data_IF_991652463013
#
_entry.id   IF_991652463013
#
_cell.length_a   1.000
_cell.length_b   1.000
_cell.length_c   1.000
_cell.angle_alpha   90.00
_cell.angle_beta   90.00
_cell.angle_gamma   90.00
#
_symmetry.space_group_name_H-M   'P 1'
#
loop_
_entity.id
_entity.type
_entity.pdbx_description
1 polymer ?
#
# COMPACT_ATOMS: atom_id res chain seq x y z
N UNK A 1 -15.31 -23.89 9.50
CA UNK A 1 -15.09 -22.72 9.93
C UNK A 1 -14.67 -21.54 8.86
N UNK A 2 -15.49 -20.45 8.33
CA UNK A 2 -15.58 -19.96 7.20
C UNK A 2 -13.93 -18.94 7.10
N UNK A 3 -12.91 -19.51 6.33
CA UNK A 3 -11.93 -18.67 6.10
C UNK A 3 -11.68 -17.04 6.52
N UNK A 4 -11.01 -16.06 6.94
CA UNK A 4 -11.39 -14.90 7.22
C UNK A 4 -10.08 -14.43 6.55
N UNK A 5 -10.28 -13.35 5.81
CA UNK A 5 -9.44 -12.50 5.55
C UNK A 5 -9.33 -11.23 5.83
N UNK A 6 -7.62 -10.85 6.04
CA UNK A 6 -7.61 -9.55 6.13
C UNK A 6 -7.08 -8.62 5.24
N UNK A 7 -6.75 -6.94 4.82
CA UNK A 7 -6.01 -6.57 3.58
C UNK A 7 -5.10 -5.42 4.70
N UNK A 8 -4.26 -5.94 4.47
CA UNK A 8 -2.90 -5.04 5.34
C UNK A 8 -2.20 -3.95 4.58
N UNK A 9 -2.43 -2.75 4.64
CA UNK A 9 -1.69 -1.58 3.87
C UNK A 9 -0.80 -0.70 4.76
N UNK A 10 0.44 -0.43 4.05
CA UNK A 10 1.80 -0.22 4.80
C UNK A 10 2.04 1.12 3.55
N UNK A 11 2.08 2.40 4.25
CA UNK A 11 2.56 3.56 3.44
C UNK A 11 3.23 3.98 3.69
N UNK A 12 4.70 3.71 3.48
CA UNK A 12 5.65 4.62 3.43
C UNK A 12 5.71 5.71 2.57
N UNK A 13 6.77 6.42 2.64
CA UNK A 13 7.36 7.98 2.16
C UNK A 13 7.71 7.79 0.20
N UNK A 14 8.11 6.32 0.24
CA UNK A 14 8.36 6.26 -1.46
C UNK A 14 8.12 4.79 -1.66
N UNK A 15 7.63 3.87 -0.96
CA UNK A 15 7.00 2.70 -1.41
C UNK A 15 5.91 2.45 -0.41
N UNK A 16 4.23 1.81 -1.46
CA UNK A 16 3.48 1.89 -1.18
C UNK A 16 3.40 0.40 -0.70
N UNK A 17 3.19 -0.58 0.29
CA UNK A 17 3.05 -2.29 0.50
C UNK A 17 1.38 -2.67 0.37
N UNK A 18 1.21 -3.67 0.60
CA UNK A 18 -0.57 -4.16 0.68
C UNK A 18 -0.56 -5.77 0.21
N UNK A 19 -1.06 -6.72 1.20
CA UNK A 19 -1.15 -7.60 1.58
C UNK A 19 -2.39 -8.18 1.88
N UNK A 20 -2.67 -9.64 1.76
CA UNK A 20 -3.51 -10.11 1.83
C UNK A 20 -3.31 -11.55 3.03
N UNK A 21 -4.14 -11.22 4.12
CA UNK A 21 -3.21 -11.94 5.61
C UNK A 21 -4.68 -12.98 5.41
N UNK A 22 -4.69 -14.38 5.91
CA UNK A 22 -5.07 -15.23 6.27
C UNK A 22 -5.63 -15.78 7.78
N UNK A 23 -6.30 -15.48 8.63
CA UNK A 23 -6.47 -15.51 9.39
C UNK A 23 -6.39 -17.88 9.77
N UNK A 24 -5.20 -18.03 10.04
CA UNK A 24 -5.25 -19.60 10.34
C UNK A 24 -5.96 -20.05 11.75
N UNK A 25 -5.68 -19.37 12.67
CA UNK A 25 -6.24 -19.41 13.78
C UNK A 25 -5.91 -18.64 14.94
N UNK A 26 -6.32 -18.44 16.04
CA UNK A 26 -6.32 -17.42 17.01
C UNK A 26 -5.25 -16.84 17.55
N UNK A 27 -3.74 -17.54 17.39
CA UNK A 27 -2.55 -16.76 17.38
C UNK A 27 -1.76 -16.33 16.19
N UNK A 28 -2.27 -17.21 15.32
CA UNK A 28 -1.11 -17.39 13.59
C UNK A 28 -1.95 -16.28 12.58
N UNK A 29 -1.24 -16.04 11.73
CA UNK A 29 -1.34 -15.10 10.33
C UNK A 29 -0.82 -15.31 9.68
N UNK A 30 -0.87 -15.77 8.24
CA UNK A 30 -0.52 -16.02 7.30
C UNK A 30 -0.51 -14.99 6.24
N UNK A 31 0.75 -14.46 5.74
CA UNK A 31 0.65 -13.48 4.58
C UNK A 31 0.41 -14.65 3.13
N UNK A 32 -0.76 -14.42 2.46
CA UNK A 32 -0.80 -14.98 1.32
C UNK A 32 -0.33 -15.06 0.22
N UNK A 33 -0.53 -13.07 -0.44
CA UNK A 33 0.25 -12.65 -1.22
C UNK A 33 0.40 -11.49 -0.86
N UNK A 34 1.33 -10.80 -1.40
CA UNK A 34 1.74 -9.34 -1.13
C UNK A 34 2.40 -8.46 -2.65
N UNK A 35 2.18 -7.44 -2.76
CA UNK A 35 2.70 -6.50 -3.63
C UNK A 35 3.40 -4.94 -3.42
N UNK A 36 4.45 -4.34 -3.88
CA UNK A 36 4.59 -3.15 -3.73
C UNK A 36 4.76 -2.49 -4.82
N UNK A 37 3.92 -1.17 -4.82
CA UNK A 37 4.52 0.16 -5.42
C UNK A 37 5.29 0.91 -5.43
N UNK A 38 6.48 1.05 -5.90
CA UNK A 38 6.97 2.23 -5.67
C UNK A 38 6.14 3.76 -6.04
N UNK A 39 6.14 4.37 -4.71
CA UNK A 39 5.54 5.82 -4.55
C UNK A 39 6.60 7.01 -5.34
N UNK A 40 6.13 7.90 -5.57
CA UNK A 40 7.44 9.22 -5.42
C UNK A 40 7.82 9.19 -4.43
N UNK A 41 8.70 10.10 -3.95
CA UNK A 41 9.09 10.59 -2.60
C UNK A 41 8.43 11.38 -2.25
N UNK A 42 7.99 12.01 -1.08
CA UNK A 42 6.73 12.85 -0.57
C UNK A 42 7.00 14.41 -1.67
N UNK A 43 8.27 14.45 -1.81
CA UNK A 43 9.06 15.45 -2.54
C UNK A 43 8.38 15.39 -3.81
N UNK A 44 8.81 14.59 -4.34
CA UNK A 44 8.28 14.02 -5.75
C UNK A 44 7.21 14.34 -6.36
N UNK A 45 6.28 14.07 -5.29
CA UNK A 45 4.87 13.70 -5.15
C UNK A 45 4.02 15.35 -5.29
N UNK A 46 4.80 16.11 -4.63
CA UNK A 46 4.44 17.46 -4.28
C UNK A 46 4.85 18.34 -5.91
N UNK A 47 5.87 17.88 -5.89
CA UNK A 47 7.02 18.58 -8.05
C UNK A 47 5.90 18.00 -8.45
N UNK A 48 5.58 16.71 -8.87
CA UNK A 48 4.22 16.20 -9.87
C UNK A 48 2.76 17.15 -9.28
N UNK A 49 2.35 17.29 -8.52
CA UNK A 49 1.26 17.70 -8.14
C UNK A 49 1.07 19.26 -8.79
N UNK A 50 2.26 19.87 -8.55
CA UNK A 50 2.70 21.17 -8.82
C UNK A 50 2.69 21.32 -10.56
N UNK A 51 3.42 20.60 -10.71
CA UNK A 51 3.30 20.56 -12.18
C UNK A 51 2.15 20.11 -12.89
N UNK A 52 1.18 19.53 -12.02
CA UNK A 52 -0.30 19.02 -12.73
C UNK A 52 -0.90 20.80 -13.07
N UNK A 53 -1.04 21.15 -11.79
CA UNK A 53 -1.47 22.54 -11.60
C UNK A 53 -1.11 23.75 -12.93
N UNK A 54 0.48 23.33 -12.77
CA UNK A 54 0.81 24.55 -13.72
C UNK A 54 0.22 24.55 -15.37
N UNK A 55 0.32 22.89 -15.33
CA UNK A 55 0.00 22.82 -17.06
C UNK A 55 -1.42 22.55 -17.75
N UNK A 56 -2.28 22.39 -16.47
CA UNK A 56 -3.74 23.35 -16.47
C UNK A 56 -4.31 24.06 -16.82
N UNK A 57 -2.98 25.06 -16.30
CA UNK A 57 -3.58 26.98 -16.21
C UNK A 57 -3.08 27.18 -17.10
#
# INVERSE_FOLDING_TARGET
MKNKYAIGIDIGGTETKFGIIKYKDKTNFVLEHWWSIKTFCGQKNVEHMLDTIVNQV
#
